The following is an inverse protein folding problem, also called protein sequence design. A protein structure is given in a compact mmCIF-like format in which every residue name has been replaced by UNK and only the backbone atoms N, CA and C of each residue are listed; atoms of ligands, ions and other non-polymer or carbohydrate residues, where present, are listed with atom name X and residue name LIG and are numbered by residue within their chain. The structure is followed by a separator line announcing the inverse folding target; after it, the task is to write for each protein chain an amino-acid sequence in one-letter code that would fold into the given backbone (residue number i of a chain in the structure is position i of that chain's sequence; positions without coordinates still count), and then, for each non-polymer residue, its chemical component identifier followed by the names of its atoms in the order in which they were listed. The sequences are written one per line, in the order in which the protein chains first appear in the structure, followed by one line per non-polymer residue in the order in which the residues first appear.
data_IF_028525134968
#
_entry.id   IF_028525134968
#
_cell.length_a   1.000
_cell.length_b   1.000
_cell.length_c   1.000
_cell.angle_alpha   90.00
_cell.angle_beta   90.00
_cell.angle_gamma   90.00
#
_symmetry.space_group_name_H-M   'P 1'
#
loop_
_entity.id
_entity.type
_entity.pdbx_description
1 polymer ?
#
# COMPACT_ATOMS: atom_id res chain seq x y z
N UNK A 1 -3.36 4.55 13.86
CA UNK A 1 -3.39 2.70 13.68
C UNK A 1 -2.79 2.15 12.51
N UNK A 2 -2.20 0.34 13.19
CA UNK A 2 -1.56 0.34 11.92
C UNK A 2 -2.22 -1.12 11.31
N UNK A 3 -2.15 -0.91 9.86
CA UNK A 3 -2.84 -2.48 9.68
C UNK A 3 -2.08 -2.87 9.22
N UNK A 4 -1.79 -4.23 9.48
CA UNK A 4 -0.84 -5.27 9.28
C UNK A 4 -1.42 -6.43 9.07
N UNK A 5 -0.45 -7.32 8.22
CA UNK A 5 -0.48 -8.07 7.87
C UNK A 5 -0.01 -8.65 6.08
N UNK A 6 -0.19 -10.43 5.97
CA UNK A 6 0.54 -10.95 5.01
C UNK A 6 -0.04 -10.32 3.39
N UNK A 7 0.86 -9.64 2.57
CA UNK A 7 0.71 -8.96 0.82
C UNK A 7 -0.20 -9.82 0.51
N UNK A 8 -1.96 -9.27 -0.32
CA UNK A 8 -2.79 -10.10 -0.75
C UNK A 8 -3.90 -10.09 0.73
N UNK A 9 -3.92 -9.72 1.78
CA UNK A 9 -4.77 -10.07 2.56
C UNK A 9 -5.88 -9.16 2.60
N UNK A 10 -5.97 -8.16 1.86
CA UNK A 10 -6.50 -7.53 1.63
C UNK A 10 -7.03 -6.25 2.53
N UNK A 11 -5.64 -5.46 3.36
CA UNK A 11 -5.56 -4.65 4.00
C UNK A 11 -5.33 -3.05 3.05
N UNK A 12 -4.75 -2.60 1.61
CA UNK A 12 -5.33 -1.85 1.06
C UNK A 12 -6.74 -1.72 0.65
N UNK A 13 -7.76 -2.77 0.68
CA UNK A 13 -9.14 -2.86 0.28
C UNK A 13 -9.61 -2.24 2.14
N UNK A 14 -9.42 -2.33 3.07
CA UNK A 14 -9.84 -2.28 4.12
C UNK A 14 -9.54 -0.78 4.44
N UNK A 15 -8.44 0.37 3.99
CA UNK A 15 -8.08 1.63 4.36
C UNK A 15 -8.76 2.33 2.85
N UNK A 16 -8.86 1.66 1.88
CA UNK A 16 -9.95 1.59 0.74
C UNK A 16 -11.55 2.45 1.20
N UNK A 17 -11.99 1.62 2.27
CA UNK A 17 -13.79 1.43 2.91
C UNK A 17 -13.31 2.83 4.01
N UNK A 18 -12.51 2.77 4.64
CA UNK A 18 -12.57 3.42 5.86
C UNK A 18 -11.88 5.25 4.87
N UNK A 19 -11.41 5.45 4.21
CA UNK A 19 -11.01 7.10 3.37
C UNK A 19 -13.11 7.38 3.12
N UNK A 20 -13.40 6.96 3.25
CA UNK A 20 -14.61 7.11 3.03
C UNK A 20 -15.67 8.17 4.29
N UNK A 21 -15.06 7.80 5.00
CA UNK A 21 -15.60 8.67 6.39
C UNK A 21 -14.16 9.47 7.05
N UNK A 22 -14.77 11.09 7.84
CA UNK A 22 -14.16 11.85 7.90
C UNK A 22 -13.34 12.10 9.27
N UNK A 23 -13.60 10.81 9.61
CA UNK A 23 -13.01 10.40 11.15
C UNK A 23 -11.47 10.43 11.27
N UNK A 24 -11.21 10.10 10.05
CA UNK A 24 -9.69 9.55 10.20
C UNK A 24 -8.96 10.28 8.61
N UNK A 25 -7.47 10.32 9.01
CA UNK A 25 -6.52 10.64 7.61
C UNK A 25 -6.42 9.36 6.94
N UNK A 26 -5.88 8.55 6.06
CA UNK A 26 -5.07 7.33 5.68
C UNK A 26 -4.02 7.73 5.05
N UNK A 27 -3.07 6.48 5.47
CA UNK A 27 -1.60 6.68 4.77
C UNK A 27 -1.43 5.25 3.90
N UNK A 28 -1.37 5.61 2.76
CA UNK A 28 -1.34 3.87 2.49
C UNK A 28 0.29 3.58 1.74
N UNK A 29 1.05 2.34 1.60
CA UNK A 29 1.86 1.92 1.44
C UNK A 29 2.28 3.11 0.36
N UNK A 30 3.66 3.66 0.47
CA UNK A 30 3.91 4.28 -0.83
C UNK A 30 4.93 3.12 -1.41
N UNK A 31 4.19 2.47 -2.32
CA UNK A 31 4.85 1.58 -3.65
C UNK A 31 5.39 1.78 -4.30
N UNK A 32 5.21 3.14 -5.25
CA UNK A 32 5.69 4.11 -6.32
C UNK A 32 6.77 4.15 -5.73
N UNK A 33 7.33 4.51 -4.77
CA UNK A 33 9.03 4.99 -4.00
C UNK A 33 9.52 4.03 -3.93
N UNK A 34 9.26 2.80 -2.82
CA UNK A 34 9.66 1.39 -2.97
C UNK A 34 10.02 0.83 -4.23
N UNK A 35 9.26 1.25 -4.82
CA UNK A 35 9.80 0.07 -5.68
C UNK A 35 10.48 0.62 -7.05
N UNK A 36 10.28 1.87 -7.54
CA UNK A 36 11.43 2.44 -8.07
C UNK A 36 13.27 3.22 -7.99
N UNK A 37 13.72 2.48 -7.85
CA UNK A 37 14.99 2.43 -7.36
C UNK A 37 15.82 3.31 -8.88
N UNK A 38 16.11 4.39 -8.61
CA UNK A 38 16.77 4.84 -10.13
C UNK A 38 16.38 4.98 -11.03
N UNK A 39 15.19 4.73 -11.48
CA UNK A 39 14.11 4.19 -12.92
C UNK A 39 13.73 2.26 -13.15
N UNK A 40 14.50 1.82 -11.85
CA UNK A 40 14.38 0.42 -11.52
C UNK A 40 13.03 0.27 -10.90
N UNK A 41 12.26 -1.05 -11.41
CA UNK A 41 11.06 -1.19 -11.12
C UNK A 41 11.80 -2.58 -10.11
N UNK A 42 12.22 -2.85 -8.39
CA UNK A 42 12.18 -3.47 -7.99
C UNK A 42 11.53 -5.09 -7.98
N UNK A 43 10.66 -5.13 -8.44
CA UNK A 43 9.23 -5.62 -8.33
C UNK A 43 9.22 -6.49 -9.55
N UNK A 44 10.03 -5.84 -10.61
CA UNK A 44 10.66 -6.47 -12.17
C UNK A 44 11.35 -7.74 -11.72
N UNK A 45 11.33 -8.96 -11.90
CA UNK A 45 12.07 -10.12 -12.26
C UNK A 45 11.75 -11.07 -11.03
N UNK A 46 10.71 -11.09 -10.87
CA UNK A 46 9.89 -12.29 -9.93
C UNK A 46 8.68 -12.93 -11.12
N UNK A 47 9.08 -13.33 -12.10
CA UNK A 47 7.80 -14.75 -12.49
C UNK A 47 9.42 -15.78 -13.12
#
# INVERSE_FOLDING_TARGET
IAVEGNIGSGKSTVLAYLSKSSLCDIVTEPVDSWTNLNGNNLLVGKL
#
